data_IF_539316134441
#
_entry.id   IF_539316134441
#
_cell.length_a   1.000
_cell.length_b   1.000
_cell.length_c   1.000
_cell.angle_alpha   90.00
_cell.angle_beta   90.00
_cell.angle_gamma   90.00
#
_symmetry.space_group_name_H-M   'P 1'
#
loop_
_entity.id
_entity.type
_entity.pdbx_description
1 polymer ?
#
# COMPACT_ATOMS: atom_id res chain seq x y z
N UNK A 1 22.25 -38.71 26.38
CA UNK A 1 21.81 -39.27 25.47
C UNK A 1 21.15 -38.60 24.68
N UNK A 2 21.61 -37.39 24.24
CA UNK A 2 21.45 -36.15 23.29
C UNK A 2 21.30 -36.71 22.04
N UNK A 3 20.00 -36.89 21.27
CA UNK A 3 19.59 -37.06 19.87
C UNK A 3 19.94 -36.02 19.05
N UNK A 4 21.10 -36.55 18.11
CA UNK A 4 21.66 -35.29 17.17
C UNK A 4 20.30 -34.88 16.50
N UNK A 5 20.02 -33.81 16.49
CA UNK A 5 19.23 -33.19 15.20
C UNK A 5 19.91 -33.23 13.57
N UNK A 6 19.10 -33.95 13.39
CA UNK A 6 19.97 -34.62 12.00
C UNK A 6 19.62 -33.19 10.71
N UNK A 7 20.45 -32.46 10.92
CA UNK A 7 20.73 -31.35 9.88
C UNK A 7 20.23 -31.85 8.52
N UNK A 8 19.21 -31.04 7.63
CA UNK A 8 18.58 -31.41 6.72
C UNK A 8 19.80 -31.06 5.83
N UNK A 9 19.96 -32.29 4.83
CA UNK A 9 21.25 -32.74 3.54
C UNK A 9 20.74 -31.28 3.07
N UNK A 10 22.11 -31.08 2.00
CA UNK A 10 22.01 -29.67 1.00
C UNK A 10 21.27 -30.60 0.05
N UNK A 11 19.89 -30.21 -0.05
CA UNK A 11 19.28 -31.06 -0.66
C UNK A 11 19.03 -29.63 -2.17
N UNK A 12 19.52 -29.90 -3.36
CA UNK A 12 19.56 -29.18 -4.46
C UNK A 12 18.30 -28.63 -4.43
N UNK A 13 17.99 -26.93 -4.19
CA UNK A 13 17.11 -26.30 -4.45
C UNK A 13 16.00 -26.30 -5.59
N UNK A 14 14.62 -26.76 -5.83
CA UNK A 14 14.51 -26.96 -6.69
C UNK A 14 14.50 -26.34 -7.88
N UNK A 15 14.33 -26.70 -9.50
CA UNK A 15 14.87 -26.08 -10.76
C UNK A 15 13.83 -24.41 -10.76
N UNK A 16 12.59 -25.08 -10.52
CA UNK A 16 11.37 -23.93 -10.59
C UNK A 16 11.22 -23.81 -9.06
N UNK A 17 9.98 -22.65 -8.35
CA UNK A 17 9.48 -22.56 -7.59
C UNK A 17 8.00 -22.42 -7.71
N UNK A 18 7.12 -22.96 -7.74
CA UNK A 18 6.10 -22.48 -8.07
C UNK A 18 5.31 -21.65 -6.63
N UNK A 19 5.40 -20.13 -7.23
CA UNK A 19 5.48 -18.92 -6.15
C UNK A 19 3.47 -18.84 -5.82
N UNK A 20 2.93 -19.37 -6.91
CA UNK A 20 1.57 -19.67 -6.34
C UNK A 20 1.37 -20.33 -5.15
N UNK A 21 1.63 -21.88 -5.34
CA UNK A 21 1.64 -23.06 -4.36
C UNK A 21 2.71 -22.36 -2.95
N UNK A 22 3.71 -21.98 -3.56
CA UNK A 22 4.14 -21.59 -1.74
C UNK A 22 3.77 -20.24 -1.02
N UNK A 23 3.05 -19.59 -1.93
CA UNK A 23 2.24 -18.51 -1.19
C UNK A 23 0.74 -18.60 -0.39
N UNK A 24 0.30 -19.79 -1.43
CA UNK A 24 -0.91 -20.10 -0.44
C UNK A 24 -0.76 -20.77 0.70
N UNK A 25 -0.10 -21.79 0.14
CA UNK A 25 0.54 -22.72 1.49
C UNK A 25 0.96 -21.66 2.71
N UNK A 26 2.11 -20.68 2.40
CA UNK A 26 1.91 -20.35 3.37
C UNK A 26 1.22 -19.17 4.22
N UNK A 27 0.79 -18.52 3.88
CA UNK A 27 -0.10 -17.69 4.04
C UNK A 27 -1.24 -17.72 4.02
N UNK A 28 -2.27 -18.86 3.77
CA UNK A 28 -3.69 -19.80 3.82
C UNK A 28 -4.32 -19.59 3.19
N UNK A 29 -4.70 -18.24 2.14
CA UNK A 29 -5.83 -17.78 1.38
C UNK A 29 -5.67 -18.39 -0.40
N UNK A 30 -6.24 -18.57 -0.94
CA UNK A 30 -5.75 -18.85 -2.18
C UNK A 30 -6.16 -18.11 -3.16
N UNK A 31 -5.35 -17.78 -4.18
CA UNK A 31 -5.51 -16.49 -5.03
C UNK A 31 -6.90 -17.15 -6.32
N UNK A 32 -7.58 -15.87 -6.06
CA UNK A 32 -8.46 -15.57 -6.82
C UNK A 32 -8.12 -15.63 -8.64
N UNK A 33 -8.90 -16.37 -9.49
CA UNK A 33 -8.51 -16.33 -10.59
C UNK A 33 -9.47 -15.32 -11.73
N UNK A 34 -9.53 -15.26 -12.85
CA UNK A 34 -10.36 -14.66 -13.96
C UNK A 34 -10.59 -12.63 -13.34
N UNK A 35 -9.50 -12.27 -12.69
CA UNK A 35 -9.33 -10.84 -12.65
C UNK A 35 -8.47 -10.08 -13.64
N UNK A 36 -9.19 -9.22 -14.32
CA UNK A 36 -8.67 -7.73 -14.79
C UNK A 36 -7.89 -6.76 -13.67
N UNK A 37 -6.64 -6.47 -14.35
CA UNK A 37 -6.21 -5.14 -13.51
C UNK A 37 -5.42 -4.68 -14.43
N UNK A 38 -5.34 -3.39 -13.86
CA UNK A 38 -4.69 -2.30 -14.40
C UNK A 38 -3.91 -1.27 -13.51
N UNK A 39 -2.51 -0.99 -14.46
CA UNK A 39 -1.52 -0.14 -13.51
C UNK A 39 -2.02 1.07 -13.64
N UNK A 40 -1.95 2.12 -12.72
CA UNK A 40 -2.51 3.68 -12.85
C UNK A 40 -1.41 4.35 -12.06
N UNK A 41 -0.57 4.88 -13.03
CA UNK A 41 0.30 6.10 -12.85
C UNK A 41 0.24 7.36 -13.07
N UNK A 42 0.50 8.14 -11.58
CA UNK A 42 0.17 9.23 -11.27
C UNK A 42 -1.02 9.52 -11.60
N UNK A 43 -1.50 10.89 -10.78
CA UNK A 43 -2.75 11.23 -10.82
C UNK A 43 -3.76 11.90 -11.85
N UNK A 44 -2.71 12.34 -13.18
CA UNK A 44 -3.44 11.83 -14.44
C UNK A 44 -4.39 10.81 -15.15
N UNK A 45 -3.50 8.99 -14.67
CA UNK A 45 -3.86 8.26 -14.66
C UNK A 45 -5.15 7.70 -14.22
N UNK A 46 -5.07 7.75 -12.59
CA UNK A 46 -5.46 7.69 -11.54
C UNK A 46 -6.88 7.99 -11.40
N UNK A 47 -7.01 9.37 -11.59
CA UNK A 47 -8.35 9.81 -10.87
C UNK A 47 -9.52 10.01 -11.90
N UNK A 48 -9.00 10.04 -13.42
CA UNK A 48 -10.23 9.52 -14.42
C UNK A 48 -10.98 8.74 -14.35
N UNK A 49 -10.11 7.27 -14.12
CA UNK A 49 -11.14 5.88 -14.26
C UNK A 49 -11.95 6.17 -12.87
N UNK A 50 -11.65 6.69 -11.64
CA UNK A 50 -11.68 6.19 -10.58
C UNK A 50 -13.08 7.35 -10.65
N UNK A 51 -12.67 8.65 -10.92
CA UNK A 51 -13.91 9.40 -10.92
C UNK A 51 -15.51 8.90 -12.01
N UNK A 52 -14.61 7.99 -12.93
CA UNK A 52 -15.63 7.51 -14.29
C UNK A 52 -16.55 6.37 -13.23
N UNK A 53 -15.79 5.81 -12.52
CA UNK A 53 -16.38 4.41 -12.11
C UNK A 53 -17.12 4.94 -11.00
N UNK A 54 -17.24 6.33 -10.03
CA UNK A 54 -18.41 6.62 -9.55
C UNK A 54 -19.11 7.20 -9.99
N UNK A 55 -19.50 7.89 -10.93
CA UNK A 55 -20.79 8.78 -11.81
C UNK A 55 -20.92 7.32 -12.66
N UNK A 56 -20.61 6.25 -13.19
CA UNK A 56 -21.31 5.14 -13.60
C UNK A 56 -22.03 4.63 -13.00
N UNK A 57 -21.69 4.55 -11.53
CA UNK A 57 -22.20 3.56 -10.11
C UNK A 57 -23.75 3.55 -10.40
N UNK A 58 -24.69 2.66 -10.42
CA UNK A 58 -25.97 2.79 -9.89
C UNK A 58 -26.81 2.08 -9.17
N UNK A 59 -25.60 1.10 -8.36
CA UNK A 59 -25.99 0.51 -6.66
C UNK A 59 -26.05 0.81 -5.48
N UNK A 60 -24.26 0.94 -5.99
CA UNK A 60 -23.47 1.21 -4.81
C UNK A 60 -21.58 1.92 -5.13
N UNK A 61 -21.63 2.99 -4.23
CA UNK A 61 -19.99 3.51 -4.00
C UNK A 61 -19.39 3.33 -2.64
N UNK A 62 -18.63 2.29 -2.66
CA UNK A 62 -18.11 2.46 -1.10
C UNK A 62 -16.67 2.76 -1.13
N UNK A 63 -16.19 4.27 -0.18
CA UNK A 63 -14.98 4.95 -0.40
C UNK A 63 -14.34 4.79 0.71
N UNK A 64 -13.31 4.34 0.96
CA UNK A 64 -12.44 4.06 1.91
C UNK A 64 -10.83 4.99 2.48
N UNK A 65 -10.60 6.56 2.43
CA UNK A 65 -9.36 6.54 2.48
C UNK A 65 -8.60 7.31 3.13
N UNK A 66 -7.23 7.12 3.59
CA UNK A 66 -6.36 8.00 4.69
C UNK A 66 -6.67 9.51 4.66
N UNK A 67 -6.28 9.85 3.53
CA UNK A 67 -5.94 11.44 3.00
C UNK A 67 -6.58 11.32 2.28
N UNK A 68 -8.11 12.93 2.91
CA UNK A 68 -8.82 13.63 2.17
C UNK A 68 -8.20 14.67 2.22
N UNK A 69 -8.30 16.11 1.70
CA UNK A 69 -7.62 17.15 2.00
C UNK A 69 -7.87 18.22 0.73
N UNK A 70 -7.58 18.94 0.30
CA UNK A 70 -8.32 20.04 -0.48
C UNK A 70 -7.50 19.88 -1.71
N UNK A 71 -8.23 20.49 -2.64
CA UNK A 71 -7.60 20.45 -4.01
C UNK A 71 -8.93 20.31 -5.16
N UNK A 72 -8.44 20.66 -6.91
CA UNK A 72 -9.46 20.78 -7.44
C UNK A 72 -10.02 18.99 -7.73
N UNK A 73 -8.97 18.05 -7.35
CA UNK A 73 -9.47 16.36 -7.26
C UNK A 73 -10.29 16.24 -6.12
N UNK A 74 -10.57 17.10 -4.55
CA UNK A 74 -11.15 16.33 -3.75
C UNK A 74 -12.71 17.28 -3.70
N UNK A 75 -12.80 18.55 -4.73
CA UNK A 75 -13.96 18.96 -4.91
C UNK A 75 -14.55 17.70 -5.99
N UNK A 76 -14.28 17.38 -7.02
CA UNK A 76 -14.73 16.42 -7.80
C UNK A 76 -14.75 15.41 -7.51
N UNK A 77 -14.10 14.71 -6.70
CA UNK A 77 -14.89 13.88 -5.73
C UNK A 77 -16.03 13.63 -5.02
N UNK A 78 -15.93 14.74 -4.01
CA UNK A 78 -17.31 15.16 -3.11
C UNK A 78 -18.34 15.66 -4.48
N UNK A 79 -18.11 16.37 -5.57
CA UNK A 79 -19.12 16.34 -6.38
C UNK A 79 -20.15 14.99 -6.69
N UNK A 80 -19.27 14.08 -7.78
CA UNK A 80 -19.23 13.10 -8.13
C UNK A 80 -19.97 12.18 -7.13
N UNK A 81 -20.09 12.15 -5.67
CA UNK A 81 -20.36 11.16 -4.60
C UNK A 81 -21.74 11.85 -4.28
N UNK A 82 -22.16 13.12 -4.26
CA UNK A 82 -22.92 13.91 -3.62
C UNK A 82 -23.93 13.75 -5.08
N UNK A 83 -23.29 13.56 -6.30
CA UNK A 83 -24.73 13.46 -7.90
C UNK A 83 -25.06 11.91 -7.24
N UNK A 84 -23.97 10.80 -7.05
CA UNK A 84 -24.82 9.31 -7.05
C UNK A 84 -25.61 9.47 -5.82
N UNK A 85 -25.69 9.91 -4.84
CA UNK A 85 -26.46 9.82 -3.58
C UNK A 85 -27.97 10.76 -3.68
N UNK A 86 -27.91 11.55 -4.73
CA UNK A 86 -28.87 12.24 -4.68
C UNK A 86 -29.54 11.69 -5.86
N UNK A 87 -29.19 10.56 -6.93
CA UNK A 87 -29.67 9.76 -7.63
C UNK A 87 -30.38 8.47 -7.17
N UNK A 88 -29.91 8.35 -6.11
CA UNK A 88 -30.90 7.11 -5.44
C UNK A 88 -29.29 6.37 -5.36
N UNK A 89 -28.54 6.13 -5.38
CA UNK A 89 -26.96 5.22 -5.18
C UNK A 89 -26.68 4.91 -3.97
N UNK A 90 -26.02 4.27 -3.21
CA UNK A 90 -25.95 3.89 -1.77
C UNK A 90 -24.36 4.36 -1.63
N UNK A 91 -23.99 5.60 -1.14
CA UNK A 91 -23.13 6.20 -0.98
C UNK A 91 -22.14 6.13 0.38
N UNK A 92 -21.40 5.30 0.40
CA UNK A 92 -20.99 5.10 2.02
C UNK A 92 -19.49 5.85 1.56
N UNK A 93 -18.94 6.63 2.89
CA UNK A 93 -17.60 7.14 2.59
C UNK A 93 -16.96 6.67 4.32
N UNK A 94 -16.12 5.91 4.62
CA UNK A 94 -14.98 6.07 5.38
C UNK A 94 -13.79 7.15 5.27
N UNK A 95 -13.68 8.06 6.38
CA UNK A 95 -12.83 9.09 6.38
C UNK A 95 -11.47 8.88 7.81
N UNK A 96 -10.46 8.63 7.35
CA UNK A 96 -9.84 8.93 8.72
C UNK A 96 -9.88 9.74 9.69
N UNK A 97 -9.63 9.52 10.71
CA UNK A 97 -10.09 11.14 11.63
C UNK A 97 -8.95 11.77 11.88
N UNK A 98 -7.66 11.75 11.80
CA UNK A 98 -5.95 12.22 11.33
C UNK A 98 -5.96 12.69 9.69
N UNK A 99 -6.07 11.43 9.41
CA UNK A 99 -5.40 11.53 7.81
C UNK A 99 -5.89 12.74 6.96
N UNK A 100 -7.52 12.59 6.94
CA UNK A 100 -8.48 13.86 6.53
C UNK A 100 -8.67 15.14 7.06
N UNK A 101 -7.95 15.36 8.90
CA UNK A 101 -8.41 16.45 9.08
C UNK A 101 -8.17 17.99 8.29
N UNK A 102 -6.78 18.19 7.47
CA UNK A 102 -7.86 19.13 6.33
C UNK A 102 -8.31 19.20 5.44
N UNK A 103 -9.20 17.80 5.60
CA UNK A 103 -10.75 18.00 4.44
C UNK A 103 -11.44 19.74 4.75
N UNK A 104 -11.43 20.10 3.74
CA UNK A 104 -12.82 21.55 4.08
C UNK A 104 -13.99 20.99 4.38
N UNK A 105 -14.70 21.50 5.36
CA UNK A 105 -16.03 21.14 6.18
C UNK A 105 -17.23 21.16 5.11
N UNK A 106 -17.07 22.36 4.16
CA UNK A 106 -18.02 22.15 3.50
C UNK A 106 -18.11 21.11 2.61
N UNK A 107 -17.04 20.60 2.12
CA UNK A 107 -17.90 19.58 1.16
C UNK A 107 -17.97 17.47 2.22
N UNK A 108 -17.83 17.86 3.38
CA UNK A 108 -18.77 17.01 4.08
C UNK A 108 -20.08 17.10 4.22
N UNK A 109 -20.23 18.68 4.55
CA UNK A 109 -21.78 18.79 4.57
C UNK A 109 -22.51 18.68 3.22
N UNK A 110 -21.78 19.27 1.88
CA UNK A 110 -22.45 19.13 0.84
C UNK A 110 -22.25 17.52 0.17
N UNK A 111 -21.45 16.33 0.76
CA UNK A 111 -22.06 15.37 0.76
C UNK A 111 -23.00 14.70 1.61
N UNK A 112 -23.56 15.05 3.00
CA UNK A 112 -23.89 14.83 3.88
C UNK A 112 -25.47 15.18 3.81
N UNK A 113 -25.40 16.27 3.43
CA UNK A 113 -26.97 17.40 2.58
C UNK A 113 -27.78 15.97 1.62
N UNK A 114 -26.79 15.96 0.88
CA UNK A 114 -27.38 14.98 0.06
C UNK A 114 -27.40 13.45 0.23
N UNK A 115 -27.21 13.17 1.60
CA UNK A 115 -27.29 11.71 1.63
C UNK A 115 -26.63 10.70 1.79
N UNK A 116 -25.47 11.22 1.64
CA UNK A 116 -23.83 10.72 1.82
C UNK A 116 -23.74 9.90 3.21
N UNK A 117 -23.96 8.70 3.42
CA UNK A 117 -23.31 7.88 4.83
C UNK A 117 -22.02 8.44 4.86
N UNK A 118 -21.17 9.08 6.01
CA UNK A 118 -19.82 9.66 5.90
C UNK A 118 -19.60 9.50 7.58
N UNK A 119 -18.59 8.53 7.67
CA UNK A 119 -18.12 7.73 8.97
C UNK A 119 -16.63 8.48 9.39
N UNK A 120 -16.37 8.75 10.36
CA UNK A 120 -15.18 9.12 10.61
C UNK A 120 -14.44 7.82 11.84
N UNK A 121 -13.22 7.31 10.99
CA UNK A 121 -12.72 5.99 11.51
C UNK A 121 -11.68 6.52 12.88
N UNK A 122 -12.15 5.76 14.00
CA UNK A 122 -11.43 6.20 15.28
C UNK A 122 -11.27 7.69 15.67
N UNK A 123 -12.50 8.64 15.33
CA UNK A 123 -12.30 9.61 15.71
C UNK A 123 -11.67 9.93 16.91
N UNK A 124 -11.10 11.11 17.22
CA UNK A 124 -9.71 11.26 18.30
C UNK A 124 -10.83 11.49 19.69
N UNK A 125 -10.92 10.98 20.42
CA UNK A 125 -11.14 11.15 22.02
C UNK A 125 -10.43 11.82 22.56
N UNK A 126 -10.52 12.65 23.02
CA UNK A 126 -9.55 13.71 24.12
C UNK A 126 -9.12 12.67 25.70
N UNK A 127 -9.11 11.58 25.64
CA UNK A 127 -8.74 10.95 27.02
C UNK A 127 -8.00 9.46 26.27
N UNK A 128 -8.02 9.12 25.06
CA UNK A 128 -7.73 7.67 24.60
C UNK A 128 -6.16 7.99 23.49
N UNK A 129 -5.36 8.50 24.43
CA UNK A 129 -3.97 9.01 23.32
C UNK A 129 -3.35 7.58 22.62
N UNK A 130 -4.00 6.47 23.26
CA UNK A 130 -3.35 5.27 22.69
C UNK A 130 -4.07 4.61 21.75
N UNK A 131 -5.37 5.29 21.64
CA UNK A 131 -6.40 4.89 19.99
C UNK A 131 -5.18 6.16 18.59
N UNK A 132 -4.58 6.78 18.96
CA UNK A 132 -4.14 7.49 18.12
C UNK A 132 -3.22 6.84 17.30
N UNK A 133 -2.72 5.70 17.74
CA UNK A 133 -1.54 5.04 17.22
C UNK A 133 -2.05 3.95 15.97
N UNK A 134 -2.90 3.56 16.38
CA UNK A 134 -3.49 2.89 15.35
C UNK A 134 -4.30 3.18 14.15
N UNK A 135 -4.33 3.39 12.83
CA UNK A 135 -4.92 3.87 11.82
C UNK A 135 -5.24 3.12 10.67
N UNK A 136 -6.60 3.31 10.37
CA UNK A 136 -6.73 2.96 8.57
C UNK A 136 -5.84 4.02 7.59
N UNK A 137 -4.71 2.81 7.34
CA UNK A 137 -4.16 3.38 5.78
C UNK A 137 -4.40 2.66 4.74
N UNK A 138 -5.62 2.25 4.56
CA UNK A 138 -6.18 1.25 3.48
C UNK A 138 -6.89 2.71 2.63
N UNK A 139 -6.80 2.34 1.69
CA UNK A 139 -7.10 3.35 -0.11
C UNK A 139 -8.02 2.81 -0.64
N UNK A 140 -9.40 2.56 -0.46
CA UNK A 140 -10.36 1.70 -1.56
C UNK A 140 -11.09 1.90 -1.85
N UNK A 141 -11.55 2.08 -3.11
CA UNK A 141 -12.97 2.80 -4.22
C UNK A 141 -13.61 1.13 -4.60
N UNK A 142 -14.90 1.21 -4.17
CA UNK A 142 -15.30 -0.16 -4.90
C UNK A 142 -16.82 0.53 -5.47
N UNK A 143 -17.30 0.35 -6.45
CA UNK A 143 -18.47 0.92 -7.21
C UNK A 143 -19.45 -0.52 -7.92
N UNK A 144 -20.33 -0.41 -7.52
CA UNK A 144 -21.50 -2.07 -7.90
C UNK A 144 -20.66 -3.27 -7.64
N UNK A 145 -19.97 -3.44 -6.75
CA UNK A 145 -19.34 -4.57 -6.14
C UNK A 145 -18.52 -5.53 -7.59
N UNK A 146 -18.60 -4.15 -8.73
CA UNK A 146 -17.51 -4.96 -9.84
C UNK A 146 -16.44 -4.38 -10.49
N UNK A 147 -16.03 -2.68 -9.87
CA UNK A 147 -14.79 -2.28 -10.24
C UNK A 147 -14.17 -2.19 -8.64
N UNK A 148 -13.04 -2.02 -8.57
CA UNK A 148 -12.51 -1.57 -7.09
C UNK A 148 -10.71 -1.21 -7.98
N UNK A 149 -10.82 0.11 -6.66
CA UNK A 149 -9.54 0.19 -6.84
C UNK A 149 -8.84 0.91 -5.47
N UNK A 150 -7.05 0.43 -5.77
CA UNK A 150 -6.27 0.23 -4.70
C UNK A 150 -5.03 0.73 -4.47
N UNK A 151 -4.19 1.21 -3.74
CA UNK A 151 -2.72 1.23 -4.16
C UNK A 151 -2.46 3.09 -2.84
N UNK A 152 -1.17 3.57 -3.36
CA UNK A 152 -1.27 4.50 -2.41
C UNK A 152 -1.81 6.12 -2.60
N UNK A 153 -2.19 6.17 -3.36
CA UNK A 153 -3.23 7.16 -3.70
C UNK A 153 -4.11 7.85 -2.26
N UNK A 154 -3.45 9.20 -2.03
CA UNK A 154 -4.71 10.01 -1.51
C UNK A 154 -5.59 11.03 -2.34
N UNK A 155 -6.59 11.71 -1.79
CA UNK A 155 -7.54 12.24 -2.33
C UNK A 155 -7.25 14.18 -2.07
N UNK A 156 -6.20 14.12 -2.88
CA UNK A 156 -5.52 16.09 -2.39
C UNK A 156 -5.36 16.63 -3.58
N UNK A 157 -4.33 17.88 -3.42
CA UNK A 157 -3.67 18.74 -4.74
C UNK A 157 -2.53 17.85 -5.18
N UNK A 158 -2.15 17.28 -4.00
CA UNK A 158 -0.22 16.76 -4.02
C UNK A 158 -0.17 15.62 -4.74
N UNK A 159 -1.49 14.81 -5.39
CA UNK A 159 -0.99 13.64 -6.03
C UNK A 159 -1.69 14.06 -7.37
N UNK A 160 -2.08 15.30 -7.89
CA UNK A 160 -2.83 15.72 -9.19
C UNK A 160 -1.94 15.90 -9.68
N UNK A 161 -1.88 15.61 -10.94
CA UNK A 161 -0.46 15.70 -12.30
C UNK A 161 0.18 14.65 -12.50
N UNK A 162 1.25 14.83 -12.88
CA UNK A 162 2.08 13.61 -13.45
C UNK A 162 3.66 13.49 -12.62
N UNK A 163 3.72 13.66 -11.73
CA UNK A 163 4.95 14.09 -11.25
C UNK A 163 6.31 14.66 -11.69
N UNK A 164 6.12 15.35 -12.53
CA UNK A 164 7.03 16.17 -13.45
C UNK A 164 7.75 17.41 -12.22
N UNK A 165 7.48 18.01 -11.11
CA UNK A 165 7.98 19.07 -10.08
C UNK A 165 7.05 18.57 -8.73
N UNK A 166 7.61 18.91 -7.58
CA UNK A 166 7.66 18.62 -6.55
C UNK A 166 6.32 18.92 -5.86
N UNK A 167 5.30 19.86 -6.04
CA UNK A 167 4.03 19.20 -6.26
C UNK A 167 2.89 18.25 -6.71
N UNK A 168 3.87 17.71 -7.42
CA UNK A 168 2.72 16.36 -8.13
C UNK A 168 3.41 15.29 -7.28
N UNK A 169 2.83 14.33 -6.23
CA UNK A 169 3.19 13.10 -5.93
C UNK A 169 3.72 12.24 -7.36
N UNK A 170 4.24 11.37 -7.09
CA UNK A 170 4.37 10.25 -7.45
C UNK A 170 4.10 8.71 -7.08
N UNK A 171 3.14 8.38 -7.68
CA UNK A 171 2.17 7.34 -7.20
C UNK A 171 1.94 6.06 -8.16
N UNK A 172 1.40 4.78 -7.77
CA UNK A 172 0.60 3.88 -8.24
C UNK A 172 -0.52 3.39 -7.82
N UNK A 173 -1.66 3.45 -8.80
CA UNK A 173 -2.98 2.25 -8.01
C UNK A 173 -3.06 1.89 -9.17
N UNK A 174 -4.03 1.10 -8.84
CA UNK A 174 -4.88 -0.43 -9.36
C UNK A 174 -6.08 -0.37 -9.30
N UNK A 175 -6.53 -0.71 -10.57
CA UNK A 175 -8.14 -0.57 -11.53
C UNK A 175 -8.10 -2.17 -11.14
N UNK A 176 -9.32 -2.91 -10.66
CA UNK A 176 -9.29 -4.27 -10.47
C UNK A 176 -10.92 -4.43 -10.86
N UNK A 177 -11.25 -5.68 -11.94
CA UNK A 177 -12.71 -6.31 -12.19
C UNK A 177 -12.26 -7.56 -12.22
N UNK A 178 -13.09 -8.41 -11.20
CA UNK A 178 -13.32 -9.67 -11.38
C UNK A 178 -13.80 -10.16 -10.31
N UNK A 179 -13.13 -11.27 -9.83
CA UNK A 179 -13.47 -11.99 -8.17
C UNK A 179 -12.55 -11.26 -6.89
N UNK A 180 -11.72 -10.60 -7.40
CA UNK A 180 -10.63 -9.86 -6.53
C UNK A 180 -11.42 -8.93 -5.83
N UNK A 181 -12.29 -8.45 -6.29
CA UNK A 181 -13.01 -7.17 -6.33
C UNK A 181 -13.91 -7.65 -5.13
N UNK A 182 -14.25 -8.26 -4.08
CA UNK A 182 -14.83 -9.27 -3.07
C UNK A 182 -14.00 -8.94 -2.03
N UNK A 183 -12.56 -9.49 -2.21
CA UNK A 183 -11.59 -9.08 -0.93
C UNK A 183 -11.48 -7.48 -0.84
N UNK A 184 -11.18 -6.31 -1.87
CA UNK A 184 -11.70 -5.39 -1.83
C UNK A 184 -12.38 -4.45 -0.91
N UNK A 185 -13.84 -5.44 -0.92
CA UNK A 185 -15.04 -4.60 -0.57
C UNK A 185 -15.26 -5.14 0.55
N UNK A 186 -14.46 -6.48 1.26
CA UNK A 186 -14.28 -7.08 2.29
C UNK A 186 -13.74 -6.09 3.49
N UNK A 187 -12.13 -5.67 2.58
CA UNK A 187 -11.33 -4.61 3.58
C UNK A 187 -12.45 -3.12 3.81
N UNK A 188 -13.32 -2.77 3.05
CA UNK A 188 -14.02 -1.42 3.00
C UNK A 188 -14.89 -2.12 4.47
N UNK A 189 -15.87 -3.32 4.34
CA UNK A 189 -16.45 -3.54 5.75
C UNK A 189 -15.99 -3.56 6.65
N UNK A 190 -14.79 -4.43 7.19
CA UNK A 190 -14.38 -4.25 8.16
C UNK A 190 -14.10 -3.18 8.88
N UNK A 191 -13.49 -2.55 8.17
CA UNK A 191 -13.43 -0.32 8.79
C UNK A 191 -14.67 -0.24 8.84
N UNK A 192 -15.94 -0.65 8.21
CA UNK A 192 -17.35 0.05 8.08
C UNK A 192 -17.96 -0.40 9.68
N UNK A 193 -17.81 -2.42 10.18
CA UNK A 193 -18.34 -2.40 10.99
C UNK A 193 -17.67 -2.19 12.35
N UNK A 194 -15.97 -1.45 12.15
CA UNK A 194 -15.15 -1.29 13.49
C UNK A 194 -15.92 -0.27 13.85
N UNK A 195 -16.27 0.97 12.96
CA UNK A 195 -16.28 2.48 12.89
C UNK A 195 -18.43 1.86 13.93
N UNK A 196 -18.61 0.94 14.24
CA UNK A 196 -20.04 0.73 14.52
C UNK A 196 -21.38 0.37 13.65
N UNK A 197 -20.78 0.62 12.49
CA UNK A 197 -22.04 0.63 11.08
C UNK A 197 -22.76 -0.76 10.96
N UNK A 198 -23.86 -1.16 10.98
CA UNK A 198 -24.51 -1.96 10.55
C UNK A 198 -24.38 -2.62 9.38
N UNK A 199 -23.79 -4.18 8.71
CA UNK A 199 -23.85 -4.76 7.53
C UNK A 199 -24.89 -5.40 7.17
N UNK A 200 -26.38 -5.60 7.87
CA UNK A 200 -27.63 -6.11 7.40
C UNK A 200 -27.56 -6.20 6.42
N UNK A 201 -28.15 -4.68 5.58
CA UNK A 201 -28.29 -4.73 3.85
C UNK A 201 -27.06 -4.86 3.32
N UNK A 202 -25.88 -5.39 3.57
CA UNK A 202 -24.45 -5.86 2.69
C UNK A 202 -25.02 -7.07 2.57
N UNK A 203 -24.91 -7.94 4.06
CA UNK A 203 -25.57 -9.23 3.85
C UNK A 203 -26.56 -10.03 2.72
N UNK A 204 -27.82 -9.54 3.35
CA UNK A 204 -28.87 -9.16 2.46
C UNK A 204 -28.62 -9.13 0.68
N UNK A 205 -27.96 -8.47 0.25
CA UNK A 205 -27.41 -7.86 -0.80
C UNK A 205 -26.14 -8.84 -1.29
N UNK A 206 -25.47 -9.19 -0.46
CA UNK A 206 -24.21 -10.13 -1.17
C UNK A 206 -24.96 -11.51 -0.91
N UNK A 207 -25.77 -12.28 -0.28
CA UNK A 207 -26.57 -13.32 -0.45
C UNK A 207 -27.37 -13.42 -1.28
N UNK A 208 -27.94 -12.05 -2.61
CA UNK A 208 -28.48 -12.34 -3.38
C UNK A 208 -27.63 -11.59 -4.81
N UNK A 209 -26.55 -11.40 -4.60
CA UNK A 209 -25.53 -10.94 -5.33
C UNK A 209 -25.13 -12.22 -6.47
N UNK A 210 -25.07 -12.64 -7.96
CA UNK A 210 -24.82 -13.39 -8.59
C UNK A 210 -23.25 -13.36 -8.32
N UNK A 211 -22.59 -14.48 -8.59
CA UNK A 211 -20.96 -14.99 -8.61
C UNK A 211 -20.00 -13.88 -9.43
N UNK A 212 -19.03 -12.89 -9.43
CA UNK A 212 -18.20 -12.05 -10.21
C UNK A 212 -18.14 -12.99 -11.36
N UNK A 213 -18.31 -12.03 -12.32
CA UNK A 213 -17.88 -12.57 -13.73
C UNK A 213 -16.72 -12.20 -14.13
N UNK A 214 -15.70 -13.83 -14.99
CA UNK A 214 -14.39 -13.14 -15.10
C UNK A 214 -14.54 -12.24 -15.98
N UNK A 215 -13.26 -11.26 -15.57
CA UNK A 215 -12.74 -10.34 -16.42
C UNK A 215 -11.83 -9.94 -17.19
N UNK A 216 -10.44 -11.11 -16.97
CA UNK A 216 -9.75 -11.51 -17.50
C UNK A 216 -8.81 -12.31 -16.89
N UNK A 217 -7.71 -12.32 -16.88
CA UNK A 217 -6.59 -13.48 -16.57
C UNK A 217 -5.87 -14.00 -15.56
N UNK A 218 -5.68 -12.78 -14.73
CA UNK A 218 -4.53 -12.22 -13.77
C UNK A 218 -5.09 -13.07 -12.18
N UNK A 219 -3.99 -13.96 -12.03
CA UNK A 219 -4.21 -14.36 -10.20
C UNK A 219 -4.02 -13.21 -9.43
N UNK A 220 -5.30 -13.03 -8.52
CA UNK A 220 -4.62 -12.04 -7.52
C UNK A 220 -5.56 -12.51 -6.10
N UNK A 221 -4.65 -12.51 -5.34
CA UNK A 221 -4.88 -12.40 -3.55
C UNK A 221 -4.73 -10.98 -3.40
N UNK A 222 -6.00 -10.72 -2.27
CA UNK A 222 -6.04 -9.46 -1.65
C UNK A 222 -6.04 -9.73 -0.34
N UNK A 223 -5.00 -9.13 0.75
CA UNK A 223 -4.25 -8.95 1.48
C UNK A 223 -5.18 -7.60 2.47
N UNK A 224 -5.59 -7.95 3.65
CA UNK A 224 -5.75 -7.01 4.74
C UNK A 224 -5.01 -7.40 5.80
N UNK A 225 -4.98 -6.34 6.58
CA UNK A 225 -4.44 -6.37 7.76
C UNK A 225 -5.11 -5.71 8.73
N UNK A 226 -5.46 -6.14 9.90
CA UNK A 226 -5.54 -4.96 10.78
C UNK A 226 -4.78 -4.68 12.07
N UNK A 227 -5.02 -3.65 12.88
CA UNK A 227 -3.71 -3.84 13.83
C UNK A 227 -3.74 -4.61 15.01
N UNK A 228 -2.48 -5.14 14.52
CA UNK A 228 -2.16 -6.41 15.60
C UNK A 228 -1.20 -6.33 16.39
N UNK A 229 -0.66 -7.54 17.49
CA UNK A 229 0.25 -6.75 18.22
C UNK A 229 1.50 -7.54 18.01
N UNK A 230 2.64 -6.72 16.92
CA UNK A 230 3.82 -7.07 17.01
C UNK A 230 3.80 -7.80 15.34
N UNK A 231 2.72 -8.38 14.78
CA UNK A 231 2.91 -8.82 13.50
C UNK A 231 1.93 -8.94 12.45
N UNK A 232 2.03 -8.95 11.61
CA UNK A 232 0.84 -9.18 10.18
C UNK A 232 0.97 -9.80 9.21
N UNK A 233 -0.20 -10.16 8.26
CA UNK A 233 0.18 -11.25 7.61
C UNK A 233 0.68 -10.56 6.09
N UNK A 234 1.07 -8.92 6.25
CA UNK A 234 1.97 -8.35 5.27
C UNK A 234 3.22 -8.50 5.62
N UNK A 235 3.91 -8.70 6.85
CA UNK A 235 5.34 -8.64 6.93
C UNK A 235 5.58 -9.98 6.97
N UNK A 236 4.59 -11.56 6.92
CA UNK A 236 4.70 -12.66 6.51
C UNK A 236 4.95 -12.77 4.95
N UNK A 237 3.86 -11.91 4.46
CA UNK A 237 4.23 -11.97 2.62
C UNK A 237 5.58 -11.39 2.46
N UNK A 238 6.61 -10.64 3.34
CA UNK A 238 7.66 -9.89 2.70
C UNK A 238 8.70 -10.60 3.08
N UNK A 239 8.47 -11.65 3.99
CA UNK A 239 9.82 -12.72 4.31
C UNK A 239 9.54 -13.38 3.14
N UNK A 240 8.50 -14.04 3.17
CA UNK A 240 8.11 -14.98 1.93
C UNK A 240 8.62 -14.44 0.96
N UNK A 241 8.83 -13.41 0.20
CA UNK A 241 8.92 -13.24 -1.10
C UNK A 241 10.20 -12.95 -1.22
N UNK A 242 11.08 -12.04 0.12
CA UNK A 242 12.41 -12.27 -0.20
C UNK A 242 13.32 -13.10 0.23
N UNK A 243 12.86 -14.61 0.70
CA UNK A 243 13.19 -16.08 1.32
C UNK A 243 13.46 -16.82 -0.39
N UNK A 244 11.73 -16.29 -1.41
CA UNK A 244 11.49 -16.93 -2.42
C UNK A 244 12.39 -16.35 -3.43
N UNK A 245 13.20 -15.23 -3.47
CA UNK A 245 13.63 -14.43 -4.67
C UNK A 245 15.37 -15.32 -4.97
N UNK A 246 15.24 -15.09 -6.22
CA UNK A 246 16.12 -16.10 -7.16
C UNK A 246 16.89 -15.55 -8.01
N UNK A 247 16.17 -14.49 -8.17
CA UNK A 247 17.21 -13.43 -9.30
C UNK A 247 17.12 -11.97 -9.30
N UNK A 248 16.29 -11.12 -8.96
CA UNK A 248 15.88 -9.94 -8.45
C UNK A 248 14.64 -9.55 -7.77
N UNK A 249 14.66 -8.24 -6.73
CA UNK A 249 14.01 -8.03 -5.87
C UNK A 249 14.16 -6.32 -6.75
N UNK A 250 12.27 -5.85 -6.84
CA UNK A 250 12.77 -4.05 -6.94
C UNK A 250 11.70 -3.85 -5.76
N UNK A 251 11.76 -2.94 -4.88
CA UNK A 251 11.19 -2.19 -3.83
C UNK A 251 11.05 -0.98 -4.06
N UNK A 252 9.61 -0.14 -3.97
CA UNK A 252 9.88 1.03 -4.28
C UNK A 252 8.60 1.87 -2.96
N UNK A 253 9.07 2.23 -1.82
CA UNK A 253 8.55 2.71 -0.98
C UNK A 253 8.54 3.95 -0.44
N UNK A 254 7.53 4.31 -0.49
CA UNK A 254 7.40 5.92 0.38
C UNK A 254 8.16 6.28 2.01
N UNK A 255 8.25 5.00 2.91
CA UNK A 255 8.65 5.12 4.26
C UNK A 255 9.70 2.98 3.59
N UNK A 256 10.73 3.48 4.08
CA UNK A 256 11.99 2.54 4.18
C UNK A 256 12.33 2.29 5.52
N UNK A 257 12.34 1.51 6.39
CA UNK A 257 12.31 1.62 7.95
C UNK A 257 12.00 -0.14 8.11
N UNK A 258 12.98 -1.18 7.61
CA UNK A 258 13.02 -2.28 8.11
C UNK A 258 13.41 -2.54 9.12
N UNK A 259 12.85 -3.45 10.23
CA UNK A 259 13.46 -4.23 11.40
C UNK A 259 14.67 -4.73 10.76
N UNK A 260 14.83 -5.12 12.12
CA UNK A 260 16.51 -6.15 12.47
C UNK A 260 16.19 -7.40 11.75
N UNK A 261 15.78 -8.21 11.42
CA UNK A 261 14.90 -9.16 11.00
C UNK A 261 14.85 -9.11 9.17
N UNK A 262 14.26 -7.82 9.13
CA UNK A 262 13.63 -7.47 7.53
C UNK A 262 15.42 -7.36 7.15
N UNK A 263 16.48 -6.48 7.84
CA UNK A 263 17.65 -6.24 7.33
C UNK A 263 18.38 -7.33 7.10
N UNK A 264 18.63 -8.23 8.23
CA UNK A 264 19.24 -9.55 8.01
C UNK A 264 18.29 -10.39 6.87
N UNK A 265 17.10 -10.61 6.68
CA UNK A 265 16.88 -11.17 5.57
C UNK A 265 17.13 -10.66 3.90
N UNK A 266 16.72 -9.33 3.88
CA UNK A 266 17.63 -8.71 2.85
C UNK A 266 19.18 -8.81 2.39
N UNK A 267 19.63 -8.60 3.41
CA UNK A 267 21.43 -9.10 3.13
C UNK A 267 21.87 -10.72 2.76
N UNK A 268 20.55 -11.73 3.61
CA UNK A 268 20.76 -12.88 2.89
C UNK A 268 20.11 -12.76 1.72
N UNK A 269 19.36 -12.54 1.27
CA UNK A 269 19.02 -12.63 0.01
C UNK A 269 19.64 -12.10 -1.20
N UNK A 270 20.77 -10.65 -0.79
CA UNK A 270 21.51 -10.63 -1.56
C UNK A 270 23.14 -11.51 -1.71
N UNK A 271 22.94 -12.10 -0.36
CA UNK A 271 24.20 -13.12 -0.37
C UNK A 271 23.91 -14.51 -1.04
N UNK A 272 22.78 -14.99 -1.77
CA UNK A 272 22.36 -15.92 -2.42
C UNK A 272 22.22 -15.38 -3.45
N UNK A 273 22.96 -14.08 -4.66
CA UNK A 273 23.10 -13.49 -5.49
C UNK A 273 22.09 -13.11 -6.04
N UNK A 274 21.03 -12.55 -5.41
CA UNK A 274 20.02 -12.09 -5.65
C UNK A 274 20.20 -10.55 -5.85
N UNK A 275 19.86 -9.53 -7.02
CA UNK A 275 19.94 -8.43 -7.63
C UNK A 275 19.09 -7.74 -6.51
N UNK A 276 19.10 -7.49 -5.53
CA UNK A 276 18.16 -6.13 -4.57
C UNK A 276 18.34 -4.90 -4.71
N UNK A 277 17.50 -4.43 -5.50
CA UNK A 277 17.04 -2.76 -5.53
C UNK A 277 16.01 -2.32 -4.85
N UNK A 278 16.18 -1.19 -3.96
CA UNK A 278 15.58 -0.24 -3.38
C UNK A 278 15.15 1.32 -3.67
N UNK A 279 13.87 2.04 -4.19
CA UNK A 279 14.05 2.97 -4.43
C UNK A 279 12.97 3.98 -3.61
N UNK A 280 14.03 4.67 -2.94
CA UNK A 280 12.80 5.81 -1.99
C UNK A 280 12.51 6.97 -2.29
N UNK A 281 11.98 7.99 -1.42
CA UNK A 281 12.14 9.59 -1.82
C UNK A 281 13.24 10.05 -1.49
N UNK A 282 13.63 10.68 -2.33
CA UNK A 282 14.50 11.88 -2.50
C UNK A 282 14.59 13.47 -1.69
N UNK A 283 14.80 14.68 -2.31
CA UNK A 283 14.78 15.70 -1.02
C UNK A 283 13.58 15.69 -1.29
N UNK A 284 11.76 15.55 -1.40
CA UNK A 284 10.68 15.68 -1.26
C UNK A 284 10.43 14.85 0.14
N UNK A 285 9.58 15.52 0.53
CA UNK A 285 9.45 14.15 1.95
C UNK A 285 7.84 14.98 2.73
N UNK A 286 7.16 14.32 2.88
CA UNK A 286 5.93 14.72 3.67
C UNK A 286 6.45 15.01 5.16
N UNK A 287 7.34 14.18 5.39
CA UNK A 287 7.81 14.34 6.94
C UNK A 287 9.69 13.94 6.82
N UNK A 288 10.17 15.29 7.09
CA UNK A 288 11.85 15.19 7.41
C UNK A 288 12.12 14.73 8.45
N UNK A 289 11.56 14.65 9.37
CA UNK A 289 12.16 13.84 10.20
C UNK A 289 12.55 12.43 10.45
N UNK A 290 10.88 11.94 9.65
CA UNK A 290 11.24 10.41 9.50
C UNK A 290 12.09 9.82 8.33
N UNK A 291 13.06 10.82 7.52
CA UNK A 291 13.83 10.72 6.43
C UNK A 291 15.41 10.47 7.35
N UNK A 292 15.37 11.31 8.12
CA UNK A 292 16.58 11.22 8.86
C UNK A 292 17.11 10.10 9.92
N UNK A 293 16.30 9.32 10.42
CA UNK A 293 15.66 8.17 11.52
C UNK A 293 16.03 7.08 10.36
N UNK A 294 15.91 7.07 8.85
CA UNK A 294 15.74 5.73 7.97
C UNK A 294 17.12 5.68 7.72
N UNK A 295 18.01 7.10 7.09
CA UNK A 295 18.99 6.54 6.56
C UNK A 295 20.18 5.93 6.90
N UNK A 296 20.02 6.12 8.44
CA UNK A 296 20.80 4.74 9.31
C UNK A 296 21.05 3.43 8.94
N UNK A 297 19.48 2.74 8.95
CA UNK A 297 19.49 1.78 8.06
C UNK A 297 19.95 1.31 7.16
N UNK A 298 20.07 2.66 6.05
CA UNK A 298 20.89 2.75 4.70
C UNK A 298 21.56 1.94 4.27
N UNK A 299 23.31 2.27 5.25
CA UNK A 299 24.72 1.97 5.35
C UNK A 299 24.92 0.46 5.23
N UNK A 300 24.55 -0.43 6.60
CA UNK A 300 24.07 -1.66 6.62
C UNK A 300 23.72 -2.64 5.28
N UNK A 301 22.99 -2.44 4.30
CA UNK A 301 21.98 -2.87 3.47
C UNK A 301 23.07 -2.50 2.23
N UNK A 302 23.35 -1.54 1.65
CA UNK A 302 24.26 -1.11 0.65
C UNK A 302 25.76 -1.37 0.83
N UNK A 303 26.33 -2.12 2.48
CA UNK A 303 27.40 -2.76 2.32
C UNK A 303 27.64 -4.04 2.00
N UNK A 304 26.13 -4.50 2.00
CA UNK A 304 25.96 -6.18 1.92
C UNK A 304 25.36 -6.00 0.49
N UNK A 305 25.26 -5.12 -0.56
CA UNK A 305 25.08 -4.80 -1.89
C UNK A 305 23.35 -4.66 -2.44
N UNK A 306 23.03 -4.15 -1.28
CA UNK A 306 21.93 -4.05 -1.91
C UNK A 306 21.91 -2.53 -2.34
N UNK A 307 21.15 -2.23 -3.83
CA UNK A 307 21.63 -0.96 -4.17
C UNK A 307 20.50 -0.08 -4.18
N UNK A 308 20.15 1.27 -4.05
CA UNK A 308 19.63 2.43 -3.26
C UNK A 308 19.37 3.43 -4.14
N UNK A 309 18.19 3.66 -4.74
CA UNK A 309 18.07 4.92 -5.18
C UNK A 309 17.18 6.10 -4.49
N UNK A 310 17.30 7.76 -4.73
CA UNK A 310 16.67 8.01 -4.19
C UNK A 310 16.04 8.79 -5.27
N UNK A 311 14.92 9.18 -5.50
CA UNK A 311 13.71 9.44 -6.62
C UNK A 311 13.69 11.48 -6.22
N UNK A 312 14.50 12.21 -7.60
CA UNK A 312 14.85 13.34 -7.39
C UNK A 312 13.19 14.29 -7.83
N UNK A 313 12.31 13.75 -8.97
CA UNK A 313 11.50 15.31 -9.40
C UNK A 313 10.51 15.38 -7.91
N UNK A 314 9.95 14.69 -7.41
CA UNK A 314 9.07 14.88 -6.27
C UNK A 314 9.32 13.80 -4.99
N UNK A 315 7.77 13.75 -4.44
CA UNK A 315 7.28 12.89 -3.45
C UNK A 315 7.17 11.34 -4.14
N UNK A 316 8.23 11.16 -4.02
CA UNK A 316 7.81 9.35 -4.32
C UNK A 316 7.03 8.59 -3.26
N UNK A 317 5.65 8.28 -4.01
CA UNK A 317 4.75 7.33 -2.43
C UNK A 317 4.25 6.53 -3.03
N UNK A 318 4.77 5.71 -4.09
CA UNK A 318 4.36 4.12 -4.80
C UNK A 318 4.69 3.58 -3.49
N UNK A 319 3.90 1.81 -3.58
CA UNK A 319 4.26 1.08 -2.32
C UNK A 319 3.70 -0.28 -3.43
N UNK A 320 5.41 -0.62 -4.23
CA UNK A 320 5.26 -2.04 -4.95
C UNK A 320 6.46 -2.47 -4.66
N UNK A 321 6.11 -3.92 -4.99
CA UNK A 321 7.43 -4.92 -4.10
C UNK A 321 7.17 -5.91 -5.49
N UNK A 322 8.29 -6.11 -6.55
CA UNK A 322 8.36 -7.06 -7.37
C UNK A 322 9.14 -8.26 -7.38
N UNK A 323 9.27 -9.22 -7.36
CA UNK A 323 9.81 -10.69 -7.51
C UNK A 323 10.12 -11.50 -8.63
N UNK A 324 11.54 -11.55 -9.28
CA UNK A 324 11.60 -12.68 -10.39
C UNK A 324 10.92 -12.60 -11.48
N UNK A 325 10.16 -11.32 -11.51
CA UNK A 325 8.88 -11.41 -12.89
C UNK A 325 7.66 -11.78 -12.93
N UNK A 326 7.79 -12.61 -11.28
CA UNK A 326 6.98 -13.83 -11.06
C UNK A 326 5.80 -13.33 -9.99
N UNK A 327 5.69 -12.78 -8.95
CA UNK A 327 5.02 -11.79 -8.27
C UNK A 327 5.13 -10.40 -7.83
N UNK A 328 4.34 -10.01 -7.70
CA UNK A 328 3.83 -8.14 -7.21
C UNK A 328 3.02 -8.10 -6.26
N UNK A 329 4.09 -7.67 -5.15
CA UNK A 329 3.14 -7.22 -3.76
C UNK A 329 2.65 -5.91 -3.60
N UNK A 330 1.33 -5.23 -3.93
CA UNK A 330 1.13 -3.87 -4.24
C UNK A 330 -0.14 -3.38 -3.16
N UNK A 331 -0.13 -2.26 -3.23
CA UNK A 331 -0.97 -1.14 -2.41
C UNK A 331 -0.61 -0.50 -1.44
N UNK A 332 -1.47 -0.48 -0.02
CA UNK A 332 -1.24 0.80 1.08
C UNK A 332 -0.02 0.67 2.08
N UNK A 333 0.49 -0.55 1.83
CA UNK A 333 1.78 -1.07 3.07
C UNK A 333 2.83 -0.46 2.38
N UNK A 334 4.00 0.21 3.16
CA UNK A 334 5.19 0.60 3.17
C UNK A 334 6.07 -0.12 3.97
N UNK A 335 7.16 -0.20 3.45
CA UNK A 335 8.21 -1.16 3.75
C UNK A 335 8.62 -0.71 4.87
N UNK A 336 7.44 -0.72 6.30
CA UNK A 336 8.15 0.14 7.43
C UNK A 336 7.54 -0.80 8.29
N UNK A 337 7.83 -1.06 9.78
CA UNK A 337 7.42 -1.45 11.13
C UNK A 337 6.32 -1.17 10.81
N UNK A 338 5.61 0.09 10.82
CA UNK A 338 4.22 0.98 11.26
C UNK A 338 3.09 -0.13 10.47
N UNK A 339 3.62 -0.22 9.05
CA UNK A 339 2.39 -0.79 8.27
C UNK A 339 2.98 -2.81 8.63
N UNK A 340 3.34 -3.01 8.95
CA UNK A 340 3.87 -4.23 9.25
C UNK A 340 3.29 -4.62 10.78
N UNK A 341 2.65 -3.83 11.45
CA UNK A 341 2.14 -3.83 12.68
C UNK A 341 1.18 -3.34 13.27
N UNK A 342 0.64 -2.13 13.26
CA UNK A 342 -0.02 -1.11 13.32
C UNK A 342 -0.95 -0.55 12.43
N UNK A 343 -0.94 -0.44 11.63
CA UNK A 343 -1.63 0.31 10.58
C UNK A 343 -3.03 -0.30 9.69
N UNK A 344 -4.07 -0.40 9.83
CA UNK A 344 -4.67 -1.10 8.58
C UNK A 344 -4.59 -1.01 7.03
N UNK A 345 -4.12 -2.60 7.06
CA UNK A 345 -3.50 -1.93 5.05
C UNK A 345 -4.13 -3.12 4.58
N UNK A 346 -3.96 -2.18 2.91
CA UNK A 346 -4.40 -4.03 2.08
C UNK A 346 -3.43 -3.83 0.51
N UNK A 347 -3.19 -5.08 0.95
CA UNK A 347 -2.27 -4.76 -0.81
C UNK A 347 -2.67 -6.05 -1.09
N UNK A 348 -2.72 -6.33 -2.59
CA UNK A 348 -2.18 -7.20 -3.57
C UNK A 348 -1.14 -8.19 -3.65
N UNK A 349 -1.37 -9.45 -3.55
CA UNK A 349 0.04 -10.40 -4.66
C UNK A 349 -1.08 -10.50 -5.55
N UNK A 350 -0.26 -10.64 -6.73
CA UNK A 350 -0.67 -10.13 -8.10
C UNK A 350 0.49 -11.55 -9.03
N UNK A 351 0.00 -12.19 -9.51
CA UNK A 351 0.48 -13.37 -10.84
C UNK A 351 0.15 -12.90 -12.34
N UNK A 352 0.77 -12.28 -12.78
CA UNK A 352 0.03 -11.76 -13.89
C UNK A 352 1.41 -11.16 -14.71
N UNK A 353 2.64 -11.37 -15.30
CA UNK A 353 3.86 -11.10 -16.18
C UNK A 353 3.66 -9.75 -16.96
N UNK A 354 2.12 -9.55 -17.24
CA UNK A 354 2.11 -8.11 -18.32
C UNK A 354 2.42 -7.35 -16.89
N UNK A 355 1.90 -7.52 -16.06
CA UNK A 355 1.41 -6.53 -14.68
C UNK A 355 2.57 -6.40 -14.32
N UNK A 356 3.61 -7.45 -14.21
CA UNK A 356 4.90 -7.25 -13.62
C UNK A 356 5.86 -6.76 -14.74
N UNK A 357 6.09 -6.69 -15.70
CA UNK A 357 6.70 -6.16 -17.04
C UNK A 357 6.14 -4.80 -17.12
N UNK A 358 5.19 -4.10 -16.98
CA UNK A 358 4.87 -2.47 -16.50
C UNK A 358 5.60 -2.33 -15.24
N UNK A 359 5.20 -3.08 -14.43
CA UNK A 359 6.11 -2.26 -12.59
C UNK A 359 6.89 -1.87 -12.81
N UNK A 360 8.17 -3.48 -13.57
CA UNK A 360 9.68 -3.25 -13.93
C UNK A 360 10.31 -1.72 -14.52
N UNK A 361 9.24 -1.93 -15.64
CA UNK A 361 9.53 -0.55 -16.68
C UNK A 361 9.59 0.40 -15.69
N UNK A 362 7.91 0.73 -14.70
CA UNK A 362 8.09 1.99 -13.88
C UNK A 362 9.48 1.96 -13.03
N UNK A 363 9.79 0.90 -12.59
CA UNK A 363 10.70 0.87 -11.51
C UNK A 363 11.89 1.52 -12.05
N UNK A 364 12.37 1.39 -13.53
CA UNK A 364 13.21 1.27 -14.47
C UNK A 364 13.27 2.98 -14.55
N UNK A 365 12.29 3.46 -15.39
CA UNK A 365 12.14 4.92 -15.63
C UNK A 365 12.08 5.62 -14.45
N UNK A 366 11.87 5.00 -13.06
CA UNK A 366 11.63 5.99 -11.74
C UNK A 366 13.17 6.35 -11.44
N UNK A 367 14.28 4.62 -11.67
CA UNK A 367 15.50 5.04 -11.04
C UNK A 367 16.20 5.71 -12.19
N UNK A 368 15.82 5.60 -13.75
CA UNK A 368 16.51 6.81 -14.57
C UNK A 368 16.26 8.25 -13.96
N UNK A 369 15.50 8.85 -13.44
CA UNK A 369 15.37 10.48 -12.60
C UNK A 369 15.62 10.20 -10.84
N UNK A 370 16.42 9.01 -10.68
CA UNK A 370 16.60 9.10 -9.29
C UNK A 370 18.43 9.44 -9.04
N UNK A 371 18.99 9.13 -8.03
CA UNK A 371 20.31 9.43 -7.53
C UNK A 371 21.07 8.07 -6.55
N UNK A 372 21.62 7.48 -7.15
CA UNK A 372 21.91 6.39 -6.41
C UNK A 372 22.95 6.89 -4.95
N UNK A 373 22.00 5.94 -4.21
CA UNK A 373 22.55 6.15 -3.10
C UNK A 373 23.87 5.98 -2.72
N UNK A 374 24.90 6.14 -2.00
CA UNK A 374 26.35 5.59 -1.73
C UNK A 374 27.03 5.37 -0.49
N UNK A 375 26.63 4.37 0.73
CA UNK A 375 27.85 3.85 1.82
C UNK A 375 28.57 5.18 2.47
N UNK A 376 29.28 5.42 1.23
CA UNK A 376 30.07 6.88 2.00
C UNK A 376 29.17 7.88 1.75
N UNK A 377 28.78 8.37 1.21
CA UNK A 377 28.15 9.71 1.32
C UNK A 377 27.22 9.72 2.94
N UNK A 378 27.28 8.96 3.56
CA UNK A 378 26.14 9.06 4.85
C UNK A 378 27.90 8.91 6.25
N UNK A 379 28.82 8.67 5.47
CA UNK A 379 29.75 9.08 6.60
C UNK A 379 30.32 10.46 7.17
N UNK A 380 30.00 11.41 5.73
CA UNK A 380 30.14 12.43 6.20
C UNK A 380 29.31 13.17 7.34
N UNK A 381 28.67 12.94 7.82
CA UNK A 381 27.47 13.49 8.22
C UNK A 381 27.59 13.13 9.81
N UNK A 382 28.33 11.82 10.28
CA UNK A 382 27.76 10.80 11.37
C UNK A 382 27.89 12.16 12.64
N UNK A 383 28.47 12.87 12.92
CA UNK A 383 28.87 13.14 14.65
C UNK A 383 27.91 14.17 14.91
N UNK A 384 27.39 15.05 13.81
CA UNK A 384 26.21 16.03 13.87
C UNK A 384 24.95 15.11 14.15
N UNK A 385 24.83 14.29 13.13
CA UNK A 385 23.41 13.25 13.20
C UNK A 385 23.42 12.61 14.53
N UNK A 386 24.05 11.80 14.79
CA UNK A 386 24.12 11.01 16.40
C UNK A 386 23.71 11.84 17.64
N UNK A 387 24.15 13.10 17.92
CA UNK A 387 23.29 13.78 18.25
C UNK A 387 21.37 14.19 18.29
N UNK A 388 21.31 14.45 17.04
CA UNK A 388 20.25 14.85 17.14
C UNK A 388 19.17 13.49 16.63
N UNK A 389 20.10 12.71 16.63
CA UNK A 389 19.20 10.90 16.41
C UNK A 389 18.81 10.66 17.99
N UNK A 390 19.57 10.65 18.85
CA UNK A 390 19.54 10.52 20.18
C UNK A 390 18.34 11.03 21.16
N UNK A 391 17.93 12.60 20.42
CA UNK A 391 16.78 12.84 20.91
C UNK A 391 15.67 12.74 20.02
N UNK A 392 15.96 12.51 18.80
CA UNK A 392 14.57 12.02 18.30
C UNK A 392 14.36 10.02 18.65
N UNK A 393 15.26 9.49 19.21
CA UNK A 393 14.87 8.32 19.12
C UNK A 393 13.93 7.87 20.00
N UNK A 394 12.84 8.93 21.17
CA UNK A 394 11.79 8.75 21.52
C UNK A 394 11.08 8.84 20.56
N UNK A 395 10.78 8.62 18.97
CA UNK A 395 9.50 9.08 18.39
C UNK A 395 9.68 7.78 17.61
N UNK A 396 10.72 6.99 17.75
CA UNK A 396 11.09 5.67 16.82
C UNK A 396 10.12 4.37 17.01
N UNK A 397 8.84 4.48 17.53
CA UNK A 397 7.80 4.11 18.14
C UNK A 397 6.67 4.41 17.48
N UNK A 398 6.60 6.00 16.80
CA UNK A 398 5.31 6.48 16.27
C UNK A 398 5.68 7.00 14.90
N UNK A 399 6.18 6.05 14.64
CA UNK A 399 6.84 6.06 12.63
C UNK A 399 6.79 4.76 12.07
#
# INVERSE_FOLDING_TARGET
MEAALDQPSADTEPDSIDYQQVLEATLGDPFSSNNRIRVLRNGIEIFPPMLEAIRQARVSVELLTFIYWQGDIAEQFSQALTERARAGVRVRVILDAIGALKMPKALVEQMRSAGVDIVWFRPTVRWKLWELDNRTHRKVLVCDDRIAFTGGVGIAKEWEGDARDPNEWRDTHFQIEGPAVQGLQAAFIDNWVESGRAVRDDVARMARAQAPQPAGESRIRVMKTAAAVNWSPIATTFHVLLAMARHKVRITTAYFVPNAAMVKLLQETVQRGVDVQVLVPGPYHDHRVAQLAQEDEYVPLMKAGVRMWAYQPSMLHAKVVTVDDEVACVGSANFNQRSMSKDDEVALLILDETVLSELDRHFEEDCSRAEELRAEDFRRHGLFRKIKAKTMGLFRHQM
#
